data_IF_903504999518
#
_entry.id   IF_903504999518
#
_cell.length_a   1.000
_cell.length_b   1.000
_cell.length_c   1.000
_cell.angle_alpha   90.00
_cell.angle_beta   90.00
_cell.angle_gamma   90.00
#
_symmetry.space_group_name_H-M   'P 1'
#
loop_
_entity.id
_entity.type
_entity.pdbx_description
1 polymer ?
#
# COMPACT_ATOMS: atom_id res chain seq x y z
N UNK A 1 12.99 17.79 -49.68
CA UNK A 1 13.49 16.58 -49.05
C UNK A 1 14.21 17.11 -47.89
N UNK A 2 15.26 18.00 -47.76
CA UNK A 2 15.74 18.20 -46.31
C UNK A 2 14.40 18.78 -45.19
N UNK A 3 13.61 19.62 -45.49
CA UNK A 3 12.25 20.34 -44.67
C UNK A 3 11.43 18.81 -44.10
N UNK A 4 11.36 18.04 -45.40
CA UNK A 4 9.99 16.86 -45.07
C UNK A 4 10.99 15.81 -44.22
N UNK A 5 12.59 15.55 -44.20
CA UNK A 5 13.23 14.79 -43.32
C UNK A 5 13.35 15.55 -41.86
N UNK A 6 13.27 16.97 -41.59
CA UNK A 6 13.59 17.31 -40.28
C UNK A 6 12.12 17.26 -39.67
N UNK A 7 11.25 17.23 -40.48
CA UNK A 7 9.88 17.35 -39.61
C UNK A 7 9.90 15.94 -38.88
N UNK A 8 10.14 15.20 -40.08
CA UNK A 8 9.67 13.49 -39.91
C UNK A 8 10.73 13.25 -38.56
N UNK A 9 11.81 13.67 -38.38
CA UNK A 9 13.32 14.14 -36.95
C UNK A 9 12.29 14.41 -35.55
N UNK A 10 11.99 15.18 -35.69
CA UNK A 10 10.65 16.04 -34.80
C UNK A 10 9.77 15.02 -34.60
N UNK A 11 9.18 14.17 -35.43
CA UNK A 11 7.93 13.70 -34.73
C UNK A 11 8.47 12.73 -34.52
N UNK A 12 9.20 12.07 -34.89
CA UNK A 12 10.22 10.77 -34.12
C UNK A 12 10.56 10.92 -32.59
N UNK A 13 11.50 12.28 -32.43
CA UNK A 13 11.55 12.46 -31.32
C UNK A 13 10.34 13.13 -30.90
N UNK A 14 9.46 13.63 -30.63
CA UNK A 14 8.34 14.00 -29.93
C UNK A 14 7.34 12.22 -29.52
N UNK A 15 7.38 11.44 -30.53
CA UNK A 15 7.00 9.99 -30.31
C UNK A 15 7.84 9.43 -29.05
N UNK A 16 8.82 9.46 -29.63
CA UNK A 16 9.90 8.83 -28.46
C UNK A 16 9.82 9.70 -26.73
N UNK A 17 9.87 10.91 -26.88
CA UNK A 17 9.26 11.16 -25.85
C UNK A 17 8.03 11.27 -24.89
N UNK A 18 7.61 11.08 -25.41
CA UNK A 18 6.24 10.83 -25.20
C UNK A 18 6.00 9.33 -24.40
N UNK A 19 6.75 8.42 -25.35
CA UNK A 19 6.56 7.05 -24.80
C UNK A 19 7.69 6.72 -23.77
N UNK A 20 8.51 7.66 -23.41
CA UNK A 20 9.59 7.52 -22.43
C UNK A 20 8.91 8.31 -20.96
N UNK A 21 7.78 9.26 -21.36
CA UNK A 21 7.38 10.21 -20.51
C UNK A 21 6.03 9.47 -19.62
N UNK A 22 5.57 8.63 -20.32
CA UNK A 22 4.27 7.55 -20.25
C UNK A 22 3.67 7.51 -18.98
N UNK A 23 4.89 6.28 -18.37
CA UNK A 23 4.83 6.18 -17.11
C UNK A 23 4.93 7.11 -15.95
N UNK A 24 5.15 8.13 -16.00
CA UNK A 24 5.62 9.29 -15.34
C UNK A 24 4.00 10.23 -15.03
N UNK A 25 3.57 10.37 -16.67
CA UNK A 25 2.33 10.84 -16.65
C UNK A 25 1.09 9.86 -16.32
N UNK A 26 1.20 9.04 -16.10
CA UNK A 26 0.27 8.16 -15.67
C UNK A 26 0.57 7.70 -14.22
N UNK A 27 1.52 7.89 -13.90
CA UNK A 27 1.75 8.30 -12.31
C UNK A 27 0.75 9.41 -11.33
N UNK A 28 0.90 10.54 -12.32
CA UNK A 28 0.88 11.81 -12.13
C UNK A 28 -1.08 11.45 -12.18
N UNK A 29 -1.30 11.18 -13.49
CA UNK A 29 -3.28 10.77 -13.00
C UNK A 29 -3.42 10.01 -12.22
N UNK A 30 -2.88 8.81 -11.77
CA UNK A 30 -3.74 7.56 -10.84
C UNK A 30 -2.99 8.29 -9.47
N UNK A 31 -2.24 8.74 -9.12
CA UNK A 31 -1.83 9.93 -7.88
C UNK A 31 -3.45 10.74 -7.50
N UNK A 32 -3.62 11.56 -8.47
CA UNK A 32 -4.53 13.03 -8.80
C UNK A 32 -6.06 12.17 -8.84
N UNK A 33 -6.34 10.64 -9.48
CA UNK A 33 -7.65 10.05 -9.01
C UNK A 33 -7.49 9.51 -7.62
N UNK A 34 -6.54 8.88 -7.08
CA UNK A 34 -6.50 8.43 -5.94
C UNK A 34 -6.33 9.25 -4.55
N UNK A 35 -6.14 10.80 -5.00
CA UNK A 35 -6.19 11.92 -3.95
C UNK A 35 -7.83 12.30 -4.08
N UNK A 36 -8.30 12.44 -4.90
CA UNK A 36 -9.57 12.84 -5.27
C UNK A 36 -10.43 11.67 -4.70
N UNK A 37 -10.30 10.43 -4.80
CA UNK A 37 -11.40 9.44 -3.83
C UNK A 37 -10.79 9.27 -2.62
N UNK A 38 -10.04 9.21 -2.10
CA UNK A 38 -9.39 9.66 -0.62
C UNK A 38 -9.92 10.88 -0.20
N UNK A 39 -10.38 12.04 -0.57
CA UNK A 39 -11.12 13.47 -0.24
C UNK A 39 -12.37 13.10 0.10
N UNK A 40 -12.69 12.67 -1.18
CA UNK A 40 -14.24 11.86 -1.29
C UNK A 40 -14.46 11.06 0.08
N UNK A 41 -13.82 10.10 0.09
CA UNK A 41 -13.94 9.12 1.18
C UNK A 41 -13.97 9.88 2.35
N UNK A 42 -12.73 11.33 2.77
CA UNK A 42 -13.04 11.72 3.78
C UNK A 42 -14.11 12.09 4.17
N UNK A 43 -14.68 13.45 3.17
CA UNK A 43 -15.55 14.47 3.30
C UNK A 43 -17.05 13.56 3.63
N UNK A 44 -17.21 12.09 2.97
CA UNK A 44 -18.40 11.27 3.72
C UNK A 44 -18.01 10.70 5.26
N UNK A 45 -17.14 10.23 5.68
CA UNK A 45 -16.67 10.14 6.60
C UNK A 45 -17.18 10.89 7.61
N UNK A 46 -16.72 12.67 7.29
CA UNK A 46 -17.07 13.05 7.98
C UNK A 46 -18.43 13.98 8.17
N UNK A 47 -18.86 13.49 7.34
CA UNK A 47 -20.85 14.39 7.01
C UNK A 47 -21.23 13.61 7.95
N UNK A 48 -21.04 11.69 7.81
CA UNK A 48 -21.84 10.96 8.62
C UNK A 48 -21.90 10.84 10.19
N UNK A 49 -20.72 11.50 10.64
CA UNK A 49 -20.19 11.75 12.32
C UNK A 49 -20.33 12.95 12.74
N UNK A 50 -20.52 13.88 11.87
CA UNK A 50 -21.47 15.13 12.08
C UNK A 50 -22.96 15.16 12.15
N UNK A 51 -23.74 14.12 11.24
CA UNK A 51 -25.11 13.77 11.69
C UNK A 51 -24.96 12.97 12.82
N UNK A 52 -24.37 11.84 13.03
CA UNK A 52 -23.93 11.52 14.60
C UNK A 52 -23.94 12.31 15.79
N UNK A 53 -23.84 12.99 15.42
CA UNK A 53 -23.21 14.09 16.94
C UNK A 53 -24.58 15.11 16.76
N UNK A 54 -25.06 15.18 15.95
CA UNK A 54 -26.56 16.15 16.08
C UNK A 54 -28.07 15.75 16.68
N UNK A 55 -27.74 13.97 16.51
CA UNK A 55 -29.18 13.62 16.82
C UNK A 55 -29.34 13.48 18.43
N UNK A 56 -27.77 13.77 18.92
CA UNK A 56 -28.29 13.09 20.96
C UNK A 56 -28.65 14.74 21.45
N UNK A 57 -29.61 15.59 20.71
CA UNK A 57 -29.89 16.64 21.42
C UNK A 57 -31.86 16.35 20.89
N UNK A 58 -32.43 16.43 19.78
CA UNK A 58 -33.47 16.59 19.52
C UNK A 58 -34.66 15.71 18.55
N UNK A 59 -35.34 14.78 18.94
CA UNK A 59 -36.18 14.22 18.44
C UNK A 59 -36.22 12.59 18.34
N UNK A 60 -37.75 11.80 18.83
CA UNK A 60 -37.87 10.77 19.37
C UNK A 60 -38.39 9.97 17.97
N UNK A 61 -37.44 9.91 16.60
CA UNK A 61 -38.14 9.39 15.76
C UNK A 61 -37.23 9.24 14.30
N UNK A 62 -36.34 8.77 14.77
CA UNK A 62 -35.07 7.81 13.69
C UNK A 62 -33.93 7.37 14.41
N UNK A 63 -34.80 5.79 14.44
CA UNK A 63 -33.78 4.89 14.36
C UNK A 63 -33.27 3.93 14.33
N UNK A 64 -32.54 4.78 13.25
CA UNK A 64 -31.96 4.29 11.96
C UNK A 64 -30.83 4.79 11.94
N UNK A 65 -29.51 3.51 12.58
CA UNK A 65 -28.39 3.62 12.87
C UNK A 65 -27.78 4.71 11.86
N UNK A 66 -26.35 5.15 11.73
CA UNK A 66 -25.87 5.62 10.67
C UNK A 66 -25.10 4.23 9.49
N UNK A 67 -25.19 4.42 8.50
CA UNK A 67 -24.83 3.82 7.68
C UNK A 67 -22.80 3.23 7.87
N UNK A 68 -22.37 4.30 8.03
CA UNK A 68 -20.56 3.97 8.53
C UNK A 68 -20.58 3.39 10.25
N UNK A 69 -21.61 3.60 11.23
CA UNK A 69 -21.90 2.51 12.03
C UNK A 69 -22.27 1.45 12.20
N UNK A 70 -23.25 1.54 11.05
CA UNK A 70 -23.47 -0.23 10.68
C UNK A 70 -22.66 -1.11 10.43
N UNK A 71 -21.82 -0.55 9.05
CA UNK A 71 -20.66 -1.22 8.45
C UNK A 71 -19.45 -1.53 9.21
N UNK A 72 -19.14 -0.47 10.05
CA UNK A 72 -18.26 -0.51 11.23
C UNK A 72 -18.89 -2.02 12.14
N UNK A 73 -19.99 -1.66 12.55
CA UNK A 73 -20.70 -3.15 13.20
C UNK A 73 -20.31 -4.16 12.68
N UNK A 74 -20.26 -4.30 11.48
CA UNK A 74 -20.30 -5.50 10.41
C UNK A 74 -19.03 -6.02 9.90
N UNK A 75 -18.08 -4.99 10.29
CA UNK A 75 -16.75 -5.02 10.25
C UNK A 75 -15.94 -5.87 11.15
N UNK A 76 -16.70 -5.64 12.66
CA UNK A 76 -16.18 -5.80 14.32
C UNK A 76 -16.78 -7.79 13.58
N UNK A 77 -18.27 -7.66 13.84
CA UNK A 77 -18.51 -8.73 13.66
C UNK A 77 -17.72 -10.08 12.58
N UNK A 78 -17.06 -9.33 11.63
CA UNK A 78 -16.81 -10.28 10.58
C UNK A 78 -15.17 -10.75 11.17
N UNK A 79 -14.63 -9.82 12.18
CA UNK A 79 -13.71 -10.04 12.67
C UNK A 79 -13.76 -11.28 13.59
N UNK A 80 -14.89 -11.20 14.48
CA UNK A 80 -14.86 -12.30 15.52
C UNK A 80 -15.18 -13.27 14.86
N UNK A 81 -16.31 -13.35 13.58
CA UNK A 81 -16.78 -14.86 12.98
C UNK A 81 -15.12 -15.60 12.29
N UNK A 82 -14.21 -14.19 11.68
CA UNK A 82 -13.18 -15.17 10.91
C UNK A 82 -12.04 -15.97 11.94
N UNK A 83 -11.78 -15.54 13.21
CA UNK A 83 -10.97 -15.26 14.26
C UNK A 83 -11.44 -17.32 14.74
N UNK A 84 -13.21 -17.20 15.16
CA UNK A 84 -13.87 -18.46 15.93
C UNK A 84 -13.68 -19.57 14.74
N UNK A 85 -13.69 -19.23 13.01
CA UNK A 85 -13.65 -20.19 11.95
C UNK A 85 -12.24 -20.78 11.76
N UNK A 86 -11.06 -19.82 12.20
CA UNK A 86 -9.92 -20.50 12.00
C UNK A 86 -8.98 -20.30 10.72
N UNK A 87 -9.66 -19.02 10.33
CA UNK A 87 -9.11 -18.14 8.48
C UNK A 87 -8.83 -19.01 7.62
N UNK A 88 -9.85 -20.36 7.46
CA UNK A 88 -9.47 -20.99 6.35
C UNK A 88 -9.63 -20.66 5.02
N UNK A 89 -8.76 -20.67 3.90
CA UNK A 89 -8.80 -20.02 3.17
C UNK A 89 -7.99 -19.03 2.67
N UNK A 90 -6.98 -18.55 3.31
CA UNK A 90 -5.77 -17.29 3.24
C UNK A 90 -5.14 -17.73 2.06
N UNK A 91 -5.09 -16.86 1.21
CA UNK A 91 -4.33 -17.28 -0.61
C UNK A 91 -3.30 -16.10 -0.65
N UNK A 92 -1.91 -16.45 -1.27
CA UNK A 92 -1.22 -15.53 -1.71
C UNK A 92 -1.80 -13.86 -2.52
N UNK A 93 -2.33 -12.93 -2.35
CA UNK A 93 -2.83 -11.67 -3.15
C UNK A 93 -2.53 -11.79 -4.43
N UNK A 94 -1.17 -12.21 -4.98
CA UNK A 94 -0.95 -12.44 -6.24
C UNK A 94 -1.77 -13.52 -7.18
N UNK A 95 -2.53 -14.49 -6.68
CA UNK A 95 -3.12 -15.19 -7.39
C UNK A 95 -4.43 -14.25 -7.53
N UNK A 96 -4.94 -13.20 -7.43
CA UNK A 96 -6.36 -12.03 -7.68
C UNK A 96 -7.70 -13.12 -7.37
N UNK A 97 -7.66 -14.64 -6.61
CA UNK A 97 -8.90 -15.31 -6.19
C UNK A 97 -9.05 -15.04 -4.74
N UNK A 98 -9.94 -13.80 -4.63
CA UNK A 98 -10.19 -13.80 -2.71
C UNK A 98 -11.60 -13.74 -3.37
N UNK A 99 -12.27 -14.29 -2.27
CA UNK A 99 -13.63 -13.77 -1.94
C UNK A 99 -13.78 -12.97 -0.77
N UNK A 100 -14.33 -11.90 -0.98
CA UNK A 100 -14.95 -10.66 -0.27
C UNK A 100 -16.17 -10.46 0.26
N UNK A 101 -16.38 -9.57 1.58
CA UNK A 101 -17.57 -9.31 2.03
C UNK A 101 -18.54 -8.08 0.61
N UNK A 102 -19.83 -8.35 0.87
CA UNK A 102 -20.41 -7.53 -0.28
C UNK A 102 -20.37 -5.96 0.73
N UNK A 103 -19.60 -4.99 0.41
CA UNK A 103 -20.15 -3.85 0.85
C UNK A 103 -21.28 -2.95 -0.16
N UNK A 104 -21.63 -3.63 -1.18
CA UNK A 104 -22.59 -2.22 -2.18
C UNK A 104 -23.88 -2.08 -1.19
N UNK A 105 -24.30 -3.18 -0.53
CA UNK A 105 -25.35 -2.34 0.60
C UNK A 105 -24.80 -0.88 1.19
N UNK A 106 -23.66 -0.62 1.59
CA UNK A 106 -23.42 0.56 2.42
C UNK A 106 -23.03 1.64 1.24
N UNK A 107 -23.16 1.15 -0.21
CA UNK A 107 -22.81 2.15 -1.31
C UNK A 107 -21.47 2.73 -1.03
N UNK A 108 -20.47 1.33 -1.06
CA UNK A 108 -19.30 1.48 -1.75
C UNK A 108 -18.86 0.35 -2.36
N UNK A 109 -19.12 0.85 -3.54
CA UNK A 109 -19.43 0.06 -4.87
C UNK A 109 -17.73 -0.63 -5.30
N UNK A 110 -17.13 0.32 -4.96
CA UNK A 110 -15.71 0.17 -5.52
C UNK A 110 -14.57 -0.52 -4.33
N UNK A 111 -15.07 -0.90 -3.42
CA UNK A 111 -14.50 -1.84 -2.56
C UNK A 111 -13.77 -0.81 -1.42
N UNK A 112 -14.21 0.39 -1.15
CA UNK A 112 -13.17 1.08 -0.91
C UNK A 112 -13.25 1.28 0.95
N UNK A 113 -12.19 0.84 1.80
CA UNK A 113 -12.45 0.43 2.82
C UNK A 113 -12.03 1.69 4.07
N UNK A 114 -10.69 2.04 3.74
CA UNK A 114 -10.12 3.43 4.13
C UNK A 114 -9.12 3.86 3.32
N UNK A 115 -8.45 4.31 3.93
CA UNK A 115 -6.75 4.99 4.02
C UNK A 115 -5.71 4.79 4.58
N UNK A 116 -4.81 4.24 3.99
CA UNK A 116 -3.25 3.81 4.79
C UNK A 116 -2.37 4.80 4.66
N UNK A 117 -1.89 5.43 5.70
CA UNK A 117 -0.56 6.62 5.27
C UNK A 117 0.45 5.56 6.25
N UNK A 118 1.55 6.16 5.59
CA UNK A 118 2.97 5.48 5.62
C UNK A 118 4.04 6.71 5.77
N UNK A 119 4.16 7.11 6.68
CA UNK A 119 4.72 8.57 6.50
C UNK A 119 6.65 8.55 6.52
N UNK A 120 6.75 7.17 7.14
CA UNK A 120 8.32 6.61 6.73
C UNK A 120 9.11 6.59 4.85
N UNK A 121 7.84 5.90 4.49
CA UNK A 121 7.93 5.94 2.80
C UNK A 121 7.35 6.98 2.14
N UNK A 122 6.68 8.18 2.72
CA UNK A 122 5.93 9.14 1.96
C UNK A 122 5.32 8.91 0.98
N UNK A 123 4.07 7.57 1.94
CA UNK A 123 3.15 7.01 1.05
C UNK A 123 2.11 7.54 1.51
N UNK A 124 0.64 7.50 0.82
CA UNK A 124 -1.06 7.47 1.15
C UNK A 124 -1.36 7.12 0.25
N UNK A 125 -2.23 5.94 0.52
CA UNK A 125 -3.07 4.77 -0.83
C UNK A 125 -4.12 4.73 -0.20
N UNK A 126 -5.26 5.03 -0.85
CA UNK A 126 -6.77 4.32 -0.70
C UNK A 126 -6.50 2.61 -0.91
N UNK A 127 -7.00 2.16 0.52
CA UNK A 127 -7.15 0.97 0.70
C UNK A 127 -8.46 0.39 0.70
N UNK A 128 -8.51 -0.69 -0.68
CA UNK A 128 -9.63 -1.79 -1.07
C UNK A 128 -9.43 -3.22 -0.44
N UNK A 129 -10.99 -3.37 -0.25
CA UNK A 129 -11.19 -4.77 0.23
C UNK A 129 -11.27 -5.95 -0.96
N UNK A 130 -10.35 -6.45 -0.76
CA UNK A 130 -9.87 -8.01 -1.62
C UNK A 130 -9.28 -7.62 -3.04
N UNK A 131 -8.09 -8.60 -2.99
CA UNK A 131 -7.03 -8.46 -4.04
C UNK A 131 -7.22 -8.63 -5.52
N UNK A 132 -7.89 -7.76 -5.96
CA UNK A 132 -8.07 -7.62 -7.80
C UNK A 132 -6.96 -7.17 -8.73
N UNK A 133 -6.30 -7.49 -9.32
CA UNK A 133 -5.86 -6.89 -10.62
C UNK A 133 -6.23 -5.23 -10.63
N UNK A 134 -7.32 -4.93 -10.56
CA UNK A 134 -7.75 -3.56 -11.07
C UNK A 134 -7.50 -2.70 -9.27
N UNK A 135 -8.09 -3.00 -8.26
CA UNK A 135 -7.77 -2.77 -6.98
C UNK A 135 -6.64 -2.38 -6.30
N UNK A 136 -5.98 -3.69 -7.03
CA UNK A 136 -4.30 -3.61 -7.02
C UNK A 136 -3.52 -2.38 -7.47
N UNK A 137 -3.85 -2.21 -8.96
CA UNK A 137 -3.27 -1.55 -10.08
C UNK A 137 -3.71 0.06 -9.24
N UNK A 138 -4.47 0.62 -8.80
CA UNK A 138 -5.12 1.68 -7.89
C UNK A 138 -4.14 2.01 -6.62
N UNK A 139 -4.35 1.02 -5.65
CA UNK A 139 -3.66 1.59 -4.21
C UNK A 139 -3.33 -0.17 -3.83
N UNK A 140 -3.78 0.22 -1.61
CA UNK A 140 -2.93 -0.82 -1.17
C UNK A 140 -4.80 -1.74 -1.21
N UNK A 141 -4.59 -2.87 -0.97
CA UNK A 141 -5.49 -3.95 -0.70
C UNK A 141 -5.30 -4.73 0.77
N UNK A 142 -6.51 -4.78 1.37
CA UNK A 142 -6.94 -5.69 2.14
C UNK A 142 -7.42 -7.60 1.77
N UNK A 143 -6.85 -8.12 2.41
CA UNK A 143 -6.79 -9.71 1.50
C UNK A 143 -8.22 -10.00 2.54
N UNK A 144 -8.60 -11.04 1.67
CA UNK A 144 -10.01 -11.83 2.10
C UNK A 144 -9.85 -12.82 2.94
N UNK A 145 -10.16 -13.23 4.15
CA UNK A 145 -10.22 -14.01 5.02
C UNK A 145 -9.14 -13.36 5.78
N UNK A 146 -8.92 -12.20 6.09
CA UNK A 146 -8.29 -11.15 7.16
C UNK A 146 -9.39 -10.02 7.66
N UNK A 147 -8.58 -9.37 8.89
CA UNK A 147 -9.55 -8.74 9.41
C UNK A 147 -9.82 -7.49 9.12
N UNK A 148 -10.97 -6.95 9.34
CA UNK A 148 -10.70 -5.19 8.90
C UNK A 148 -10.12 -4.66 10.25
N UNK A 149 -9.05 -3.79 9.64
CA UNK A 149 -8.69 -2.77 10.59
C UNK A 149 -9.84 -2.01 11.32
N UNK A 150 -10.15 -2.07 12.60
CA UNK A 150 -11.32 -1.82 13.46
C UNK A 150 -10.47 -2.16 14.75
N UNK A 151 -10.83 -1.07 15.89
CA UNK A 151 -10.53 -1.65 16.97
C UNK A 151 -11.08 -3.21 17.58
N UNK A 152 -10.32 -3.50 18.40
CA UNK A 152 -10.62 -4.89 19.34
C UNK A 152 -9.14 -5.76 19.32
N UNK A 153 -9.55 -6.99 19.30
CA UNK A 153 -8.22 -8.19 19.51
C UNK A 153 -8.16 -8.79 18.74
N UNK A 154 -7.57 -10.09 19.11
CA UNK A 154 -7.78 -11.26 18.30
C UNK A 154 -7.68 -10.89 16.86
N UNK A 155 -7.22 -9.82 15.80
CA UNK A 155 -7.11 -9.52 14.78
C UNK A 155 -6.08 -9.34 14.19
N UNK A 156 -5.79 -9.97 12.55
CA UNK A 156 -4.70 -9.05 11.58
C UNK A 156 -5.38 -8.78 10.42
N UNK A 157 -5.34 -7.37 10.39
CA UNK A 157 -5.25 -7.02 8.86
C UNK A 157 -4.41 -7.12 7.72
N UNK A 158 -4.50 -7.91 6.93
CA UNK A 158 -2.96 -8.00 6.21
C UNK A 158 -3.44 -7.36 4.65
N UNK A 159 -2.49 -5.88 4.66
CA UNK A 159 -2.70 -5.50 3.31
C UNK A 159 -1.45 -5.37 2.68
N UNK A 160 -1.65 -5.90 0.75
CA UNK A 160 -1.26 -6.18 -0.04
C UNK A 160 -0.87 -4.86 -0.87
N UNK A 161 0.20 -4.75 -1.37
CA UNK A 161 0.17 -4.11 -2.60
C UNK A 161 1.72 -3.93 -3.27
N UNK A 162 1.54 -3.49 -4.88
CA UNK A 162 2.73 -3.86 -5.38
C UNK A 162 3.96 -2.98 -5.26
N UNK A 163 5.22 -3.64 -5.14
CA UNK A 163 6.30 -2.75 -5.36
C UNK A 163 6.71 -2.11 -6.01
N UNK A 164 5.50 -0.98 -5.96
CA UNK A 164 5.96 -0.05 -7.23
C UNK A 164 4.69 -0.91 -9.16
N UNK A 165 3.81 -0.06 -9.15
CA UNK A 165 3.43 0.02 -10.13
C UNK A 165 3.04 1.06 -11.38
N UNK A 166 3.71 0.94 -12.79
CA UNK A 166 3.36 1.91 -13.93
C UNK A 166 3.96 3.29 -13.09
N UNK A 167 5.04 3.48 -12.38
CA UNK A 167 5.36 4.87 -12.01
C UNK A 167 5.05 5.32 -10.38
N UNK A 168 4.00 4.59 -10.23
CA UNK A 168 3.08 4.93 -8.46
C UNK A 168 4.51 3.96 -7.82
N UNK A 169 4.81 4.30 -6.74
CA UNK A 169 5.66 3.50 -5.58
C UNK A 169 5.19 3.13 -5.17
N UNK A 170 3.97 2.94 -4.22
CA UNK A 170 2.67 1.64 -3.59
C UNK A 170 4.30 1.73 -2.30
N UNK A 171 4.27 -0.20 -2.45
CA UNK A 171 5.24 -0.51 -1.38
C UNK A 171 7.02 -0.74 -2.07
N UNK A 172 7.34 0.12 -2.68
CA UNK A 172 8.66 0.06 -3.04
C UNK A 172 9.39 0.06 -2.45
N UNK A 173 9.57 1.13 -1.74
CA UNK A 173 10.14 1.68 -0.69
C UNK A 173 9.88 0.78 0.75
N UNK A 174 9.50 -0.36 1.12
CA UNK A 174 9.22 -0.84 2.45
C UNK A 174 10.35 -0.94 3.07
N UNK A 175 10.85 -1.39 2.52
CA UNK A 175 12.50 -1.58 3.58
C UNK A 175 12.98 -0.55 4.20
N UNK A 176 12.39 0.51 4.56
CA UNK A 176 12.66 2.25 4.77
C UNK A 176 11.89 1.83 6.32
N UNK A 177 11.16 0.70 6.55
CA UNK A 177 10.34 0.48 7.67
C UNK A 177 11.68 -0.05 8.29
N UNK A 178 11.34 0.27 9.94
CA UNK A 178 12.32 0.15 11.48
C UNK A 178 11.26 -0.16 12.13
N UNK A 179 11.91 -1.39 13.15
CA UNK A 179 10.85 -1.24 14.30
C UNK A 179 10.64 -0.33 14.69
N UNK A 180 9.56 -0.36 15.63
CA UNK A 180 9.06 1.16 15.83
C UNK A 180 8.74 2.14 15.39
N UNK A 181 8.63 2.31 13.85
CA UNK A 181 8.09 3.22 12.94
C UNK A 181 6.73 3.08 12.87
N UNK A 182 5.89 4.33 12.74
CA UNK A 182 4.33 3.91 12.84
C UNK A 182 3.80 4.58 11.34
N UNK A 183 2.69 3.86 11.33
CA UNK A 183 1.43 3.67 10.61
C UNK A 183 0.57 4.36 11.01
N UNK A 184 -1.16 5.32 10.16
CA UNK A 184 -2.07 5.10 10.39
C UNK A 184 -2.98 4.61 9.29
N UNK A 185 -4.04 4.28 9.28
CA UNK A 185 -5.26 3.48 8.51
C UNK A 185 -6.59 4.49 9.61
N UNK A 186 -7.26 5.20 8.31
CA UNK A 186 -8.48 5.65 8.62
C UNK A 186 -9.49 5.10 7.82
N UNK A 187 -10.33 4.79 8.78
CA UNK A 187 -11.86 3.29 7.86
C UNK A 187 -12.96 4.68 8.46
N UNK A 188 -14.28 4.02 8.13
CA UNK A 188 -15.43 5.05 8.20
C UNK A 188 -15.49 5.68 9.59
N UNK A 189 -14.77 5.02 10.37
CA UNK A 189 -15.58 5.25 12.06
C UNK A 189 -14.28 6.33 12.62
N UNK A 190 -13.02 5.65 12.52
CA UNK A 190 -11.86 6.02 12.97
C UNK A 190 -10.52 6.29 12.56
N UNK A 191 -9.51 6.57 13.17
CA UNK A 191 -8.49 6.20 12.70
C UNK A 191 -7.41 5.78 13.67
N UNK A 192 -6.95 4.78 13.15
CA UNK A 192 -5.56 3.68 14.41
C UNK A 192 -4.23 3.98 13.83
N UNK A 193 -3.63 3.64 14.85
CA UNK A 193 -2.23 4.06 14.81
C UNK A 193 -1.73 2.64 15.18
N UNK A 194 -0.67 2.04 14.30
CA UNK A 194 0.26 0.53 14.33
C UNK A 194 1.45 1.28 14.73
N UNK A 195 2.29 0.61 15.06
CA UNK A 195 3.67 0.56 14.93
C UNK A 195 4.20 -0.91 14.84
N UNK A 196 5.40 -0.73 13.74
CA UNK A 196 6.11 -1.72 13.48
C UNK A 196 6.82 -2.53 14.24
N UNK A 197 6.88 -3.90 14.88
CA UNK A 197 7.37 -4.98 15.47
C UNK A 197 7.62 -5.97 15.13
N UNK A 198 7.70 -6.24 13.80
CA UNK A 198 8.52 -7.18 13.15
C UNK A 198 8.21 -7.44 12.13
N UNK A 199 9.96 -7.51 11.21
CA UNK A 199 9.58 -7.72 9.77
C UNK A 199 10.54 -9.39 9.18
N UNK A 200 9.56 -9.63 8.42
CA UNK A 200 10.28 -11.05 7.75
C UNK A 200 10.28 -11.08 6.16
N UNK A 201 11.14 -11.94 5.70
CA UNK A 201 10.86 -12.48 4.33
C UNK A 201 10.13 -13.83 4.66
N UNK A 202 8.92 -14.26 4.29
CA UNK A 202 8.32 -15.31 3.67
C UNK A 202 8.26 -16.18 2.36
N UNK A 203 7.55 -17.30 2.26
CA UNK A 203 7.33 -17.96 0.99
C UNK A 203 5.98 -17.55 0.88
N UNK A 204 5.80 -17.30 -0.27
CA UNK A 204 4.42 -17.41 -1.11
C UNK A 204 3.03 -18.24 -0.69
N UNK A 205 3.41 -19.36 0.01
CA UNK A 205 2.58 -20.41 0.12
C UNK A 205 3.03 -20.59 1.95
N UNK A 206 3.83 -19.81 2.73
CA UNK A 206 3.46 -19.81 3.98
C UNK A 206 2.45 -18.86 4.52
N UNK A 207 0.97 -18.71 4.28
CA UNK A 207 0.03 -18.35 4.69
C UNK A 207 -0.63 -18.04 6.26
N UNK A 208 0.25 -19.20 7.00
CA UNK A 208 0.50 -19.29 8.29
C UNK A 208 1.07 -18.41 8.96
N UNK A 209 1.87 -17.85 8.46
CA UNK A 209 2.51 -16.38 8.63
C UNK A 209 1.76 -15.41 9.10
N UNK A 210 0.70 -14.79 8.36
CA UNK A 210 -0.03 -13.69 8.25
C UNK A 210 -1.09 -14.25 8.96
N UNK A 211 -1.67 -15.47 9.56
CA UNK A 211 -2.82 -15.72 10.36
C UNK A 211 -3.11 -14.79 11.33
N UNK A 212 -4.22 -14.51 12.22
CA UNK A 212 -4.40 -13.96 13.24
C UNK A 212 -3.64 -13.90 14.69
N UNK A 213 -2.98 -13.54 15.30
CA UNK A 213 -2.07 -13.71 16.41
C UNK A 213 -3.30 -13.46 17.82
N UNK A 214 -3.45 -14.57 18.68
CA UNK A 214 -4.36 -14.20 19.54
C UNK A 214 -3.69 -13.20 20.79
N UNK A 215 -4.52 -12.07 21.12
CA UNK A 215 -4.53 -10.91 22.24
C UNK A 215 -4.04 -10.00 21.40
N UNK A 216 -3.91 -10.00 19.81
CA UNK A 216 -3.09 -8.99 19.49
C UNK A 216 -4.37 -8.42 18.60
N UNK A 217 -4.05 -6.99 17.98
CA UNK A 217 -4.58 -6.34 17.16
C UNK A 217 -3.96 -5.85 16.34
N UNK A 218 -3.81 -6.65 14.92
CA UNK A 218 -2.60 -6.28 14.18
C UNK A 218 -3.20 -5.66 12.13
N UNK A 219 -2.03 -4.96 12.24
CA UNK A 219 -1.90 -4.75 10.49
C UNK A 219 -0.62 -5.49 10.23
N UNK A 220 -0.78 -6.36 9.04
CA UNK A 220 0.50 -6.91 8.23
C UNK A 220 0.94 -6.39 6.96
N UNK A 221 1.56 -6.02 7.06
CA UNK A 221 2.05 -5.05 4.93
C UNK A 221 2.67 -5.98 4.51
N UNK A 222 2.29 -6.27 3.57
CA UNK A 222 3.02 -7.27 2.19
C UNK A 222 2.93 -6.78 1.11
N UNK A 223 4.62 -7.09 0.11
CA UNK A 223 4.72 -7.19 -0.79
C UNK A 223 5.57 -8.08 -1.25
N UNK A 224 5.67 -7.97 -3.21
CA UNK A 224 6.93 -9.20 -3.90
C UNK A 224 8.37 -8.62 -2.97
N UNK A 225 8.99 -9.77 -3.13
CA UNK A 225 10.46 -9.84 -2.95
C UNK A 225 11.20 -11.00 -3.82
N UNK A 226 12.15 -10.70 -4.08
CA UNK A 226 13.09 -9.56 -3.92
C UNK A 226 12.61 -8.44 -5.25
N UNK A 227 12.56 -7.51 -5.09
CA UNK A 227 12.67 -6.10 -6.00
C UNK A 227 12.70 -6.78 -7.57
N UNK A 228 11.76 -7.14 -8.57
CA UNK A 228 11.81 -7.71 -9.55
C UNK A 228 11.31 -9.25 -10.25
N UNK A 229 12.00 -9.90 -8.93
CA UNK A 229 11.99 -11.13 -8.99
C UNK A 229 10.76 -11.86 -8.29
N UNK A 230 10.27 -11.70 -7.51
CA UNK A 230 8.67 -11.83 -6.75
C UNK A 230 8.49 -13.51 -6.13
N UNK A 231 9.79 -13.30 -6.19
CA UNK A 231 9.81 -15.18 -5.37
C UNK A 231 9.29 -15.59 -3.98
N UNK A 232 9.23 -14.21 -3.36
CA UNK A 232 9.29 -13.82 -1.38
C UNK A 232 8.14 -12.58 -1.37
N UNK A 233 7.39 -12.91 -0.34
CA UNK A 233 7.05 -11.52 0.19
C UNK A 233 8.28 -10.83 1.29
N UNK A 234 8.02 -10.05 1.59
CA UNK A 234 8.40 -8.85 2.65
C UNK A 234 7.14 -8.48 3.06
N UNK A 235 6.83 -9.14 4.35
CA UNK A 235 6.34 -8.60 5.66
C UNK A 235 6.75 -7.71 6.37
N UNK A 236 5.67 -6.97 6.83
CA UNK A 236 6.03 -5.95 7.90
C UNK A 236 4.75 -5.99 8.68
N UNK A 237 4.77 -7.37 10.21
CA UNK A 237 4.06 -6.72 11.34
C UNK A 237 3.84 -5.77 11.84
N UNK A 238 2.43 -4.79 12.46
CA UNK A 238 2.69 -3.97 13.48
C UNK A 238 1.28 -3.98 13.99
N UNK A 239 1.44 -3.54 15.62
CA UNK A 239 0.84 -3.82 16.56
C UNK A 239 -0.12 -2.39 16.93
N UNK A 240 -1.68 -2.05 17.19
CA UNK A 240 -1.79 -1.32 17.48
C UNK A 240 -1.76 -0.51 18.51
N UNK A 241 -0.79 0.93 18.39
CA UNK A 241 -0.72 1.55 19.48
C UNK A 241 -1.78 1.65 20.20
N UNK A 242 -1.39 1.36 22.05
CA UNK A 242 -2.63 1.94 22.77
C UNK A 242 -3.40 0.31 23.73
N UNK A 243 -3.44 -0.79 22.78
CA UNK A 243 -4.11 -2.12 23.11
C UNK A 243 -2.81 -3.24 23.55
N UNK A 244 -2.08 -2.79 23.93
CA UNK A 244 -0.97 -4.17 24.15
C UNK A 244 -0.26 -3.97 25.70
N UNK A 245 -1.40 -5.14 26.74
CA UNK A 245 -0.55 -4.93 28.12
C UNK A 245 0.57 -4.51 28.18
N UNK A 246 1.10 -4.56 29.12
CA UNK A 246 2.57 -3.65 29.51
C UNK A 246 3.00 -5.36 29.81
N UNK A 247 2.61 -6.49 29.98
CA UNK A 247 3.65 -7.37 30.16
C UNK A 247 4.17 -8.65 28.70
N UNK A 248 3.63 -8.10 27.68
CA UNK A 248 4.67 -8.37 26.58
C UNK A 248 5.81 -7.66 26.17
N UNK A 249 5.94 -6.72 26.70
CA UNK A 249 7.67 -6.24 26.91
C UNK A 249 8.10 -7.00 27.80
N UNK A 250 8.25 -7.35 28.34
CA UNK A 250 9.14 -8.11 29.77
C UNK A 250 9.07 -9.73 28.94
N UNK A 251 8.29 -10.13 28.18
CA UNK A 251 8.60 -11.23 27.52
C UNK A 251 9.38 -11.53 26.64
N UNK A 252 9.49 -10.46 25.71
CA UNK A 252 10.80 -10.40 24.99
C UNK A 252 12.08 -10.64 25.19
N UNK A 253 12.21 -9.94 26.05
CA UNK A 253 13.77 -10.27 26.66
C UNK A 253 14.35 -11.45 27.24
N UNK A 254 13.24 -12.43 27.74
CA UNK A 254 13.97 -13.67 28.50
C UNK A 254 13.76 -14.62 27.20
N UNK A 255 13.11 -14.59 25.46
CA UNK A 255 13.17 -15.53 24.83
C UNK A 255 14.44 -14.90 23.86
N UNK A 256 15.38 -14.06 24.33
CA UNK A 256 16.46 -13.97 22.97
C UNK A 256 17.66 -14.60 23.20
N UNK A 257 17.54 -15.27 24.23
CA UNK A 257 19.21 -15.79 24.64
C UNK A 257 19.50 -16.85 23.84
N UNK A 258 18.32 -17.98 23.13
CA UNK A 258 18.18 -19.00 21.88
C UNK A 258 17.77 -18.50 21.02
N UNK A 259 17.56 -17.85 20.74
CA UNK A 259 17.28 -17.36 19.14
C UNK A 259 18.94 -16.76 18.50
N UNK A 260 19.68 -16.14 19.38
CA UNK A 260 20.77 -15.27 18.70
C UNK A 260 21.60 -15.80 17.55
N UNK A 261 21.23 -17.37 18.08
CA UNK A 261 22.46 -18.28 16.93
C UNK A 261 21.64 -18.60 15.62
N UNK A 262 20.71 -19.00 15.70
CA UNK A 262 19.95 -18.94 14.39
C UNK A 262 19.29 -17.23 13.52
N UNK A 263 19.78 -16.17 14.17
CA UNK A 263 19.00 -15.19 13.68
C UNK A 263 20.51 -14.68 13.14
N UNK A 264 21.50 -14.74 13.60
CA UNK A 264 22.34 -13.94 12.99
C UNK A 264 23.16 -14.39 11.65
N UNK A 265 22.37 -15.33 11.00
CA UNK A 265 22.52 -16.38 9.58
C UNK A 265 21.96 -15.57 8.86
N UNK A 266 20.17 -15.87 9.30
CA UNK A 266 19.30 -15.42 8.61
C UNK A 266 19.42 -13.42 8.57
N UNK A 267 19.54 -12.81 9.65
CA UNK A 267 19.93 -11.37 9.83
C UNK A 267 20.68 -11.05 8.35
N UNK A 268 21.87 -11.80 8.65
CA UNK A 268 23.18 -11.19 7.16
C UNK A 268 21.93 -11.61 6.18
N UNK A 269 21.67 -12.80 5.26
CA UNK A 269 21.00 -13.10 4.44
C UNK A 269 20.42 -11.65 3.88
N UNK A 270 19.49 -11.92 5.17
CA UNK A 270 17.98 -10.48 4.86
C UNK A 270 18.56 -9.43 4.48
N UNK A 271 19.74 -8.81 5.31
CA UNK A 271 20.58 -7.77 5.05
C UNK A 271 21.38 -7.76 3.63
N UNK A 272 21.97 -8.48 3.30
CA UNK A 272 22.38 -8.84 2.03
C UNK A 272 21.31 -8.47 0.98
N UNK A 273 20.11 -9.54 0.79
CA UNK A 273 19.54 -9.18 -0.04
C UNK A 273 18.59 -7.79 -0.10
N UNK A 274 18.47 -7.35 0.97
CA UNK A 274 17.52 -5.58 1.11
C UNK A 274 18.38 -4.61 0.71
N UNK A 275 20.04 -4.41 0.50
CA UNK A 275 21.13 -4.12 0.09
C UNK A 275 21.07 -3.92 -1.20
N UNK A 276 20.79 -5.25 -1.66
CA UNK A 276 20.67 -5.58 -3.28
C UNK A 276 19.66 -4.97 -3.84
N UNK A 277 18.52 -4.89 -2.94
CA UNK A 277 16.81 -4.36 -3.39
C UNK A 277 17.27 -2.84 -3.65
N UNK A 278 17.80 -2.65 -2.36
CA UNK A 278 18.06 -1.06 -2.06
C UNK A 278 18.67 -0.68 -3.40
N UNK A 279 19.83 -0.97 -4.10
CA UNK A 279 20.92 -1.00 -5.19
C UNK A 279 20.16 -0.73 -6.60
N UNK A 280 19.41 -1.93 -6.72
CA UNK A 280 18.48 -1.80 -7.86
C UNK A 280 17.36 -0.84 -8.02
N UNK A 281 16.32 -0.60 -6.93
CA UNK A 281 15.85 0.65 -6.95
C UNK A 281 16.32 2.10 -7.55
N UNK A 282 17.39 2.43 -6.64
CA UNK A 282 18.62 3.73 -6.89
C UNK A 282 18.76 3.73 -8.38
N UNK A 283 19.75 2.09 -8.51
CA UNK A 283 19.16 2.11 -10.07
C UNK A 283 18.57 2.88 -11.07
N UNK A 284 17.74 2.10 -11.02
CA UNK A 284 16.59 2.29 -11.78
C UNK A 284 15.77 4.05 -11.73
N UNK A 285 16.12 4.26 -10.82
CA UNK A 285 16.31 6.05 -10.47
C UNK A 285 17.02 6.68 -11.33
N UNK A 286 18.01 6.32 -11.06
CA UNK A 286 19.15 7.09 -11.98
C UNK A 286 19.25 6.99 -13.09
N UNK A 287 18.32 5.59 -13.69
CA UNK A 287 18.43 5.34 -15.50
C UNK A 287 17.77 6.22 -15.91
N UNK A 288 16.23 6.31 -14.94
CA UNK A 288 15.36 7.37 -15.49
C UNK A 288 15.76 8.77 -15.21
N UNK A 289 16.71 9.39 -14.35
CA UNK A 289 17.01 10.30 -14.44
C UNK A 289 18.13 10.76 -15.67
N UNK A 290 18.60 9.52 -16.14
CA UNK A 290 19.74 9.63 -17.30
C UNK A 290 19.18 9.99 -18.87
N UNK A 291 17.87 9.33 -18.57
CA UNK A 291 17.35 9.18 -19.95
C UNK A 291 16.30 10.63 -19.76
N UNK A 292 15.62 11.69 -19.11
CA UNK A 292 15.81 12.39 -19.41
C UNK A 292 16.80 13.55 -19.54
N UNK A 293 17.91 13.72 -18.74
CA UNK A 293 18.96 14.31 -19.62
C UNK A 293 19.40 13.62 -20.55
N UNK A 294 19.27 12.83 -21.09
CA UNK A 294 19.43 12.92 -22.74
C UNK A 294 18.33 12.88 -23.64
N UNK A 295 17.49 12.55 -23.58
CA UNK A 295 16.15 13.11 -24.09
C UNK A 295 16.32 14.69 -24.11
N UNK A 296 17.02 15.91 -23.13
CA UNK A 296 16.64 17.25 -23.43
C UNK A 296 18.11 17.25 -24.33
N UNK A 297 19.30 16.64 -24.20
CA UNK A 297 20.30 16.93 -24.86
C UNK A 297 20.11 16.58 -26.10
N UNK A 298 19.49 15.63 -26.73
CA UNK A 298 19.14 15.30 -28.32
C UNK A 298 18.01 16.31 -28.39
N UNK A 299 17.14 17.10 -27.75
CA UNK A 299 16.28 17.80 -28.19
C UNK A 299 16.89 19.19 -28.74
N UNK A 300 18.01 19.56 -27.79
CA UNK A 300 19.11 20.70 -28.00
C UNK A 300 19.72 20.46 -29.39
N UNK A 301 20.46 19.51 -29.53
CA UNK A 301 21.02 19.14 -30.78
C UNK A 301 19.86 19.04 -31.90
N UNK A 302 18.83 18.39 -31.72
CA UNK A 302 17.76 18.86 -32.73
C UNK A 302 17.23 20.43 -33.38
N UNK A 303 17.27 21.27 -31.96
CA UNK A 303 17.43 23.02 -32.54
C UNK A 303 18.47 23.19 -33.03
N UNK A 304 19.86 23.02 -32.41
CA UNK A 304 20.64 23.69 -33.08
C UNK A 304 21.40 23.25 -34.53
N UNK A 305 21.08 21.22 -34.75
CA UNK A 305 20.90 21.02 -36.36
C UNK A 305 20.53 21.92 -37.06
N UNK A 306 19.22 22.53 -36.85
CA UNK A 306 18.12 23.12 -38.08
C UNK A 306 18.54 24.69 -37.79
N UNK A 307 19.58 25.55 -36.90
CA UNK A 307 19.30 26.51 -37.31
C UNK A 307 20.52 27.04 -38.70
N UNK A 308 20.06 27.45 -39.32
CA UNK A 308 20.41 28.12 -40.87
C UNK A 308 21.73 28.81 -40.54
N UNK A 309 23.43 28.08 -40.76
CA UNK A 309 24.29 28.74 -40.46
C UNK A 309 24.50 29.81 -41.92
N UNK A 310 24.39 30.75 -41.34
CA UNK A 310 24.87 32.59 -42.05
C UNK A 310 25.91 32.14 -42.94
N UNK A 311 26.06 31.36 -43.83
CA UNK A 311 27.21 31.88 -45.43
C UNK A 311 27.94 33.00 -45.21
N UNK A 312 29.19 33.39 -44.36
CA UNK A 312 29.77 34.32 -44.75
C UNK A 312 29.99 34.63 -46.12
#
# INVERSE_FOLDING_TARGET
MRRLAAVLCVLIYLGGVIVFAWPDLNSLKTGYENKKVMEQFQDQTEAEQSVSNQTDSTSADSNQIPKNAQLYQEMQAYNQQIFSDGQSGLTDPWSYEQETLDLSKYGIDDGMIGILDIPKMDVTLPLYLGATQEKMAKGAVMLGQTSFPVQGTDSNCVIAAHRGWKGIPMFREIERLEIGDELTIQNCQETLTYRVSEIEIILPDESDKIMIQPGRNMVTLMTCHPYTQNSRRYVVYCDEVGTQPEAAVDAAEEADSNRQEIITTSEQNITEALEEDQRLIERDTLWRKAGYVGIGLIGVLIIFGFIPRKKH
#
